data_IF_178290493698
#
_entry.id   IF_178290493698
#
_cell.length_a   1.000
_cell.length_b   1.000
_cell.length_c   1.000
_cell.angle_alpha   90.00
_cell.angle_beta   90.00
_cell.angle_gamma   90.00
#
_symmetry.space_group_name_H-M   'P 1'
#
loop_
_entity.id
_entity.type
_entity.pdbx_description
1 polymer ?
#
# COMPACT_ATOMS: atom_id res chain seq x y z
N UNK A 1 0.39 16.28 -8.11
CA UNK A 1 -0.72 15.61 -8.74
C UNK A 1 -1.03 14.18 -7.90
N UNK A 2 -2.57 14.34 -8.09
CA UNK A 2 -2.61 12.66 -7.52
C UNK A 2 -3.87 11.96 -8.07
N UNK A 3 -3.67 10.60 -8.27
CA UNK A 3 -3.94 9.90 -9.11
C UNK A 3 -5.55 8.75 -8.26
N UNK A 4 -6.53 8.71 -8.82
CA UNK A 4 -7.34 8.19 -7.53
C UNK A 4 -7.96 6.57 -8.24
N UNK A 5 -7.55 5.83 -8.10
CA UNK A 5 -7.73 4.37 -8.86
C UNK A 5 -8.42 3.33 -7.80
N UNK A 6 -9.12 2.20 -8.05
CA UNK A 6 -9.62 1.25 -7.85
C UNK A 6 -8.55 0.38 -7.20
N UNK A 7 -8.87 -0.30 -5.73
CA UNK A 7 -7.99 -1.06 -5.35
C UNK A 7 -8.68 -2.25 -4.49
N UNK A 8 -8.12 -3.40 -5.24
CA UNK A 8 -8.58 -4.69 -4.16
C UNK A 8 -7.97 -5.25 -3.22
N UNK A 9 -8.32 -5.05 -2.14
CA UNK A 9 -7.59 -6.15 -1.16
C UNK A 9 -8.06 -7.38 -1.11
N UNK A 10 -6.95 -8.51 -1.21
CA UNK A 10 -7.31 -9.93 -1.38
C UNK A 10 -7.09 -10.50 -0.13
N UNK A 11 -7.61 -11.46 0.84
CA UNK A 11 -7.56 -12.02 1.19
C UNK A 11 -6.28 -13.03 1.39
N UNK A 12 -4.88 -12.94 1.63
CA UNK A 12 -3.96 -14.40 1.02
C UNK A 12 -4.44 -15.45 2.91
N UNK A 13 -4.92 -16.42 2.11
CA UNK A 13 -4.64 -17.57 2.79
C UNK A 13 -3.89 -19.02 1.70
N UNK A 14 -3.19 -19.34 3.00
CA UNK A 14 -2.41 -20.88 2.84
C UNK A 14 -2.83 -22.02 3.53
N UNK A 15 -3.06 -23.23 2.89
CA UNK A 15 -3.42 -24.47 3.77
C UNK A 15 -4.78 -23.78 4.77
N UNK A 16 -5.59 -22.80 4.36
CA UNK A 16 -6.93 -22.70 4.75
C UNK A 16 -6.73 -21.79 6.74
N UNK A 17 -4.93 -21.44 6.20
CA UNK A 17 -5.18 -20.40 7.29
C UNK A 17 -4.76 -19.05 6.98
N UNK A 18 -5.37 -17.83 6.91
CA UNK A 18 -5.07 -16.40 7.09
C UNK A 18 -3.29 -16.54 7.24
N UNK A 19 -2.77 -15.46 6.34
CA UNK A 19 -1.81 -15.17 6.05
C UNK A 19 -1.26 -13.32 6.23
N UNK A 20 -2.52 -13.21 5.77
CA UNK A 20 -1.87 -11.31 5.31
C UNK A 20 -3.21 -11.00 4.50
N UNK A 21 -2.85 -10.03 3.46
CA UNK A 21 -3.35 -9.26 2.44
C UNK A 21 -2.90 -9.26 1.40
N UNK A 22 -3.30 -9.41 -0.06
CA UNK A 22 -2.63 -8.73 -1.18
C UNK A 22 -3.71 -7.52 -1.53
N UNK A 23 -2.50 -6.11 -1.55
CA UNK A 23 -3.38 -4.95 -2.31
C UNK A 23 -3.06 -4.88 -3.47
N UNK A 24 -4.02 -5.12 -4.26
CA UNK A 24 -4.25 -5.32 -5.81
C UNK A 24 -4.27 -3.96 -6.42
N UNK A 25 -3.56 -3.10 -7.72
CA UNK A 25 -3.83 -2.08 -8.37
C UNK A 25 -4.02 -2.82 -9.59
N UNK A 26 -4.19 -1.75 -10.49
CA UNK A 26 -5.25 -1.56 -12.06
C UNK A 26 -5.09 -0.41 -12.46
N UNK A 27 -4.63 -0.19 -13.68
CA UNK A 27 -4.45 1.00 -14.42
C UNK A 27 -3.84 2.34 -13.78
N UNK A 28 -3.15 1.98 -12.63
CA UNK A 28 -1.75 2.92 -12.39
C UNK A 28 -1.26 3.16 -13.54
N UNK A 29 -0.92 2.59 -14.21
CA UNK A 29 0.76 2.49 -15.15
C UNK A 29 -0.52 1.87 -16.91
N UNK A 30 -0.62 3.08 -17.37
CA UNK A 30 -1.15 2.72 -18.53
C UNK A 30 -0.76 2.65 -19.73
N UNK A 31 0.81 2.62 -19.63
CA UNK A 31 2.01 1.69 -20.92
C UNK A 31 1.75 0.64 -20.60
N UNK A 32 1.31 -0.26 -19.80
CA UNK A 32 1.53 -1.74 -19.42
C UNK A 32 2.36 -2.09 -18.15
N UNK A 33 3.30 -3.31 -18.35
CA UNK A 33 3.93 -3.99 -17.00
C UNK A 33 4.80 -2.92 -16.71
N UNK A 34 4.70 -2.00 -15.43
CA UNK A 34 5.76 -1.48 -15.18
C UNK A 34 6.65 -2.04 -14.37
N UNK A 35 8.12 -1.23 -14.45
CA UNK A 35 9.09 -1.85 -13.92
C UNK A 35 9.59 -1.31 -12.16
N UNK A 36 9.47 -2.53 -11.43
CA UNK A 36 9.01 -1.45 -10.12
C UNK A 36 10.34 -2.38 -9.27
N UNK A 37 10.74 -1.78 -8.24
CA UNK A 37 11.43 -2.52 -7.28
C UNK A 37 11.07 -3.11 -6.32
N UNK A 38 11.19 -4.39 -6.05
CA UNK A 38 10.55 -5.40 -5.21
C UNK A 38 10.70 -5.19 -4.42
N UNK A 39 11.67 -4.81 -3.54
CA UNK A 39 11.55 -4.25 -2.10
C UNK A 39 11.04 -2.91 -1.60
N UNK A 40 10.10 -2.89 -1.21
CA UNK A 40 9.05 -1.82 -0.81
C UNK A 40 8.93 -1.62 0.86
N UNK A 41 8.27 -0.67 1.31
CA UNK A 41 7.82 -0.43 2.34
C UNK A 41 6.36 -0.01 2.61
N UNK A 42 5.93 -0.60 3.90
CA UNK A 42 4.31 -0.31 4.33
C UNK A 42 4.50 1.06 5.42
N UNK A 43 3.53 2.03 5.31
CA UNK A 43 3.73 2.74 6.89
C UNK A 43 2.18 3.44 6.85
N UNK A 44 1.75 4.24 7.28
CA UNK A 44 0.63 4.73 7.84
C UNK A 44 1.03 6.39 7.88
N UNK A 45 -0.10 7.17 6.95
CA UNK A 45 -0.37 8.44 6.83
C UNK A 45 -1.63 9.06 6.98
N UNK A 46 -2.39 9.99 7.74
CA UNK A 46 -3.11 10.25 8.11
C UNK A 46 -4.65 9.08 8.18
N UNK A 47 -3.79 8.38 8.96
CA UNK A 47 -4.52 6.77 9.17
C UNK A 47 -5.05 5.75 7.92
N UNK A 48 -4.12 5.96 7.23
CA UNK A 48 -4.44 4.87 6.04
C UNK A 48 -2.92 4.24 5.96
N UNK A 49 -3.35 2.87 4.88
CA UNK A 49 -2.11 2.51 5.26
C UNK A 49 -1.63 2.80 3.86
N UNK A 50 -0.12 3.36 3.87
CA UNK A 50 0.82 3.81 2.90
C UNK A 50 1.83 2.90 2.44
N UNK A 51 2.18 2.53 1.00
CA UNK A 51 2.75 1.62 0.54
C UNK A 51 3.81 2.19 -0.13
N UNK A 52 5.14 2.19 -0.37
CA UNK A 52 5.93 3.05 -1.23
C UNK A 52 5.84 2.29 -2.79
N UNK A 53 5.85 2.71 -4.11
CA UNK A 53 5.96 2.25 -4.83
C UNK A 53 7.00 3.16 -5.73
N UNK A 54 7.93 2.20 -6.08
CA UNK A 54 9.33 3.00 -6.63
C UNK A 54 9.98 2.16 -7.81
N UNK A 55 9.51 3.12 -8.98
CA UNK A 55 10.47 2.21 -10.04
C UNK A 55 11.77 2.00 -10.97
N UNK A 56 12.63 2.81 -9.91
CA UNK A 56 13.74 3.12 -9.67
C UNK A 56 14.94 2.18 -8.65
N UNK A 57 15.84 1.79 -9.05
CA UNK A 57 16.59 1.54 -7.64
C UNK A 57 17.96 2.44 -7.57
N UNK A 58 17.39 4.06 -7.38
CA UNK A 58 18.15 4.64 -7.11
C UNK A 58 18.20 4.68 -5.58
N UNK A 59 18.25 4.07 -4.78
CA UNK A 59 17.82 4.50 -3.01
C UNK A 59 19.08 3.00 -3.26
N UNK A 60 20.33 3.04 -2.38
CA UNK A 60 21.02 2.31 -1.57
C UNK A 60 20.00 1.35 -0.91
N UNK A 61 20.11 1.94 -0.09
CA UNK A 61 18.66 0.85 1.07
C UNK A 61 17.39 1.47 0.78
N UNK A 62 16.64 0.87 1.96
CA UNK A 62 15.26 1.10 1.92
C UNK A 62 14.96 1.99 2.50
N UNK A 63 15.97 2.28 3.95
CA UNK A 63 15.74 3.34 4.97
C UNK A 63 15.98 4.59 4.21
N UNK A 64 16.78 4.92 2.98
CA UNK A 64 16.87 6.02 2.13
C UNK A 64 15.47 6.12 1.82
N UNK A 65 14.83 5.21 1.03
CA UNK A 65 13.48 5.58 0.38
C UNK A 65 12.46 5.80 1.51
N UNK A 66 12.16 5.67 2.85
CA UNK A 66 11.42 5.98 3.42
C UNK A 66 12.07 7.03 4.40
N UNK A 67 13.07 7.37 4.45
CA UNK A 67 13.25 8.66 5.01
C UNK A 67 13.22 9.99 3.99
N UNK A 68 13.51 9.90 2.38
CA UNK A 68 12.97 10.59 1.65
C UNK A 68 11.54 10.60 1.68
N UNK A 69 10.71 10.30 1.59
CA UNK A 69 9.34 9.80 1.29
C UNK A 69 8.76 10.55 2.39
N UNK A 70 9.38 10.79 4.18
CA UNK A 70 9.00 11.11 4.88
C UNK A 70 9.30 13.07 4.95
N UNK A 71 10.74 13.17 4.22
CA UNK A 71 10.99 14.87 4.22
C UNK A 71 10.77 15.54 2.81
N UNK A 72 9.89 14.65 1.93
CA UNK A 72 9.29 15.15 0.61
C UNK A 72 7.94 15.61 0.90
N UNK A 73 7.27 15.16 1.80
CA UNK A 73 5.75 15.52 1.77
C UNK A 73 5.60 16.19 2.99
N UNK A 74 5.94 17.42 2.79
CA UNK A 74 5.96 18.62 4.06
C UNK A 74 4.74 18.38 4.82
N UNK A 75 4.74 18.34 5.87
CA UNK A 75 3.09 18.26 6.95
C UNK A 75 2.98 16.98 7.20
N UNK A 76 3.00 16.48 6.48
CA UNK A 76 2.85 14.84 6.51
C UNK A 76 3.96 14.09 7.25
N UNK A 77 2.84 13.54 8.63
CA UNK A 77 3.47 12.41 9.51
C UNK A 77 3.34 10.58 8.98
N UNK A 78 4.57 10.20 8.64
CA UNK A 78 4.78 9.10 8.36
C UNK A 78 5.36 8.15 9.53
N UNK A 79 4.30 7.02 9.98
CA UNK A 79 4.82 5.75 10.67
C UNK A 79 5.14 4.77 9.66
N UNK A 80 6.64 4.47 9.46
CA UNK A 80 7.00 3.42 8.94
C UNK A 80 7.06 2.09 9.68
N UNK A 81 6.01 0.60 8.73
CA UNK A 81 6.14 0.05 9.86
C UNK A 81 7.02 -2.01 9.18
N UNK A 82 7.15 -1.57 7.93
CA UNK A 82 7.23 -2.72 7.78
C UNK A 82 8.02 -2.86 6.28
N UNK A 83 9.07 -3.48 5.80
CA UNK A 83 9.73 -3.74 4.56
C UNK A 83 8.23 -4.85 4.05
N UNK A 84 8.31 -4.54 2.52
CA UNK A 84 7.00 -5.40 1.62
C UNK A 84 7.45 -6.01 0.17
N UNK A 85 7.06 -7.08 -0.12
CA UNK A 85 7.48 -7.00 -1.70
C UNK A 85 6.48 -6.99 -2.61
N UNK A 86 6.41 -6.04 -3.60
CA UNK A 86 5.73 -5.56 -4.43
C UNK A 86 5.92 -6.58 -6.06
N UNK A 87 4.95 -7.28 -6.37
CA UNK A 87 5.10 -7.61 -8.05
C UNK A 87 4.30 -6.82 -9.07
N UNK A 88 5.03 -6.80 -10.01
CA UNK A 88 4.31 -5.96 -10.59
C UNK A 88 3.16 -6.74 -11.87
N UNK A 89 2.08 -6.41 -12.43
CA UNK A 89 0.73 -6.42 -12.88
C UNK A 89 0.82 -6.01 -14.40
N UNK A 90 -0.28 -6.40 -15.05
CA UNK A 90 -0.44 -5.57 -16.36
C UNK A 90 0.10 -4.24 -16.90
N UNK A 91 -1.31 -3.35 -15.87
CA UNK A 91 -1.01 -1.87 -15.65
C UNK A 91 -1.19 -1.39 -13.98
N UNK A 92 -0.39 -2.06 -13.26
CA UNK A 92 -0.32 -1.98 -12.02
C UNK A 92 0.56 -2.59 -10.80
N UNK A 93 0.56 -3.14 -9.89
CA UNK A 93 0.77 -4.12 -9.17
C UNK A 93 0.39 -4.97 -7.94
N UNK A 94 0.71 -5.80 -7.45
CA UNK A 94 0.12 -6.72 -6.17
C UNK A 94 1.35 -6.31 -4.72
N UNK A 95 1.04 -5.68 -3.74
CA UNK A 95 1.42 -5.64 -2.84
C UNK A 95 1.36 -6.83 -1.70
N UNK A 96 2.25 -7.46 -0.69
CA UNK A 96 1.76 -8.14 0.33
C UNK A 96 1.69 -7.63 1.51
N UNK A 97 0.95 -7.29 2.11
CA UNK A 97 1.06 -6.76 3.38
C UNK A 97 0.42 -7.79 4.61
N UNK A 98 2.11 -8.05 5.27
CA UNK A 98 2.04 -9.78 6.27
C UNK A 98 0.80 -9.40 7.54
N UNK A 99 0.27 -10.68 7.76
CA UNK A 99 -0.58 -11.12 9.03
C UNK A 99 -0.08 -10.29 10.42
N UNK A 100 0.84 -10.25 10.62
CA UNK A 100 1.51 -9.14 11.66
C UNK A 100 0.84 -7.74 11.79
N UNK A 101 0.30 -7.28 10.39
CA UNK A 101 0.25 -6.01 10.16
C UNK A 101 -1.68 -5.97 9.98
N UNK A 102 -1.78 -6.49 8.74
CA UNK A 102 -3.01 -6.64 8.61
C UNK A 102 -3.40 -8.33 8.30
N UNK A 103 -4.28 -8.91 9.27
CA UNK A 103 -4.61 -10.37 8.94
C UNK A 103 -5.95 -10.58 8.77
N UNK A 104 -6.80 -11.70 7.59
CA UNK A 104 -7.83 -11.42 7.76
C UNK A 104 -8.40 -12.15 8.97
N UNK A 105 -9.68 -12.05 8.88
CA UNK A 105 -10.12 -12.39 10.22
C UNK A 105 -10.58 -13.81 10.23
N UNK A 106 -11.03 -14.78 8.78
CA UNK A 106 -11.26 -16.17 8.74
C UNK A 106 -10.48 -16.44 7.44
N UNK A 107 -10.59 -17.77 7.22
CA UNK A 107 -10.29 -18.50 5.63
C UNK A 107 -11.10 -18.06 4.74
N UNK A 108 -12.15 -17.59 4.98
CA UNK A 108 -13.19 -17.27 4.77
C UNK A 108 -14.06 -15.97 4.14
N UNK A 109 -13.01 -15.01 4.04
CA UNK A 109 -12.52 -13.59 3.85
C UNK A 109 -12.83 -13.06 2.65
N UNK A 110 -13.58 -12.36 2.41
CA UNK A 110 -14.11 -11.73 0.85
C UNK A 110 -13.22 -10.72 0.38
N UNK A 111 -12.77 -10.73 -0.78
CA UNK A 111 -12.23 -9.50 -1.07
C UNK A 111 -12.79 -7.89 -0.65
N UNK A 112 -11.76 -7.16 -0.26
CA UNK A 112 -12.44 -5.72 -0.45
C UNK A 112 -12.42 -4.43 -1.30
N UNK A 113 -13.48 -4.31 -1.95
CA UNK A 113 -13.04 -2.99 -3.17
C UNK A 113 -12.79 -2.05 -2.07
N UNK A 114 -11.77 -0.60 -2.95
CA UNK A 114 -11.85 0.37 -2.46
C UNK A 114 -11.11 1.31 -3.46
N UNK A 115 -10.52 2.34 -2.46
CA UNK A 115 -9.73 3.73 -3.71
C UNK A 115 -8.45 3.42 -2.96
N UNK A 116 -7.27 4.04 -3.84
CA UNK A 116 -5.88 4.25 -3.65
C UNK A 116 -6.02 5.44 -4.09
N UNK A 117 -5.60 6.56 -3.14
CA UNK A 117 -4.74 7.99 -3.95
C UNK A 117 -3.44 7.34 -4.03
N UNK A 118 -2.97 7.87 -4.98
CA UNK A 118 -1.65 7.66 -5.37
C UNK A 118 -0.49 8.99 -5.49
N UNK A 119 0.01 9.66 -4.51
CA UNK A 119 0.58 11.02 -4.65
C UNK A 119 2.27 10.58 -5.08
N UNK A 120 2.47 11.17 -6.26
CA UNK A 120 3.66 11.55 -6.64
C UNK A 120 4.64 12.20 -5.98
N UNK A 121 5.79 11.65 -5.24
CA UNK A 121 6.69 12.09 -4.68
C UNK A 121 7.71 12.84 -5.74
N UNK A 122 8.55 14.11 -5.27
CA UNK A 122 9.47 14.78 -6.23
C UNK A 122 10.54 14.62 -5.65
N UNK A 123 11.45 14.51 -6.51
CA UNK A 123 12.79 14.52 -6.16
C UNK A 123 14.04 15.23 -6.81
N UNK A 124 14.21 15.96 -5.84
CA UNK A 124 15.54 17.59 -6.30
C UNK A 124 14.93 18.30 -7.50
N UNK A 125 13.60 18.64 -7.57
CA UNK A 125 12.58 18.94 -8.61
C UNK A 125 12.16 18.01 -9.96
N UNK A 126 13.33 17.04 -9.78
CA UNK A 126 12.86 15.24 -11.02
C UNK A 126 11.63 14.88 -10.20
N UNK A 127 10.88 14.73 -10.98
CA UNK A 127 9.53 13.69 -10.74
C UNK A 127 9.56 12.10 -10.36
N UNK A 128 10.31 12.11 -9.35
CA UNK A 128 10.39 10.79 -8.88
C UNK A 128 9.33 9.41 -9.30
N UNK A 129 9.95 8.57 -9.20
CA UNK A 129 8.70 7.56 -9.58
C UNK A 129 8.01 6.99 -8.19
N UNK A 130 7.84 7.77 -7.17
CA UNK A 130 7.87 6.85 -5.98
C UNK A 130 6.23 7.75 -5.71
N UNK A 131 5.27 6.46 -5.58
CA UNK A 131 3.67 7.28 -5.18
C UNK A 131 3.76 6.30 -3.75
N UNK A 132 3.00 7.02 -3.07
CA UNK A 132 2.56 6.65 -2.05
C UNK A 132 0.92 6.70 -2.22
N UNK A 133 0.67 5.02 -2.04
CA UNK A 133 -0.78 4.56 -1.97
C UNK A 133 -1.59 4.97 -0.66
N UNK A 134 -2.55 5.82 -0.46
CA UNK A 134 -3.27 5.80 0.74
C UNK A 134 -4.56 5.23 0.49
N UNK A 135 -5.02 3.92 1.48
CA UNK A 135 -5.67 2.93 1.86
C UNK A 135 -6.81 3.27 2.89
N UNK A 136 -7.64 4.42 2.38
CA UNK A 136 -8.97 4.81 4.00
C UNK A 136 -9.76 3.68 4.18
N UNK A 137 -10.26 2.62 3.74
CA UNK A 137 -10.61 1.72 4.37
C UNK A 137 -9.52 1.02 5.39
N UNK A 138 -8.45 0.94 5.72
CA UNK A 138 -7.49 0.54 6.80
C UNK A 138 -7.32 1.87 7.23
N UNK A 139 -7.73 1.78 8.85
CA UNK A 139 -7.80 2.74 9.70
C UNK A 139 -6.26 2.16 10.72
N UNK A 140 -5.92 3.27 11.70
CA UNK A 140 -4.84 2.69 12.74
C UNK A 140 -5.59 2.01 13.10
N UNK A 141 -6.47 1.63 13.77
CA UNK A 141 -7.33 0.90 15.01
C UNK A 141 -7.50 -0.91 14.11
N UNK A 142 -7.31 -0.97 12.66
CA UNK A 142 -7.71 -1.63 12.40
C UNK A 142 -6.57 -2.28 11.94
N UNK A 143 -5.34 -1.94 11.41
CA UNK A 143 -3.61 -1.77 11.43
C UNK A 143 -2.96 -2.11 13.03
N UNK A 144 -3.51 -1.77 13.96
CA UNK A 144 -3.40 -2.24 15.49
C UNK A 144 -3.61 -3.57 16.00
N UNK A 145 -4.94 -4.38 15.58
CA UNK A 145 -5.31 -5.19 15.46
C UNK A 145 -6.67 -5.26 16.68
N UNK A 146 -7.19 -3.92 17.10
CA UNK A 146 -7.96 -3.45 17.51
C UNK A 146 -9.55 -3.35 17.22
N UNK A 147 -9.71 -3.80 16.24
CA UNK A 147 -11.08 -3.88 15.49
C UNK A 147 -10.75 -4.71 13.78
N UNK A 148 -11.60 -6.01 13.83
CA UNK A 148 -11.24 -6.47 12.61
C UNK A 148 -12.05 -5.51 11.42
N UNK A 149 -11.86 -5.78 10.32
CA UNK A 149 -12.25 -5.31 9.41
C UNK A 149 -13.61 -5.74 8.83
N UNK A 150 -14.39 -5.22 9.91
CA UNK A 150 -16.03 -5.39 9.83
C UNK A 150 -16.49 -5.13 7.99
N UNK A 151 -17.24 -5.83 7.79
CA UNK A 151 -17.99 -5.33 6.34
C UNK A 151 -19.07 -4.34 7.19
N UNK A 152 -19.56 -2.95 6.95
CA UNK A 152 -20.60 -2.93 7.04
C UNK A 152 -20.72 -1.66 8.03
N UNK A 153 -20.30 -0.27 7.95
CA UNK A 153 -21.42 0.58 9.40
C UNK A 153 -22.54 0.83 7.45
N UNK A 154 -23.48 0.18 8.59
CA UNK A 154 -24.65 0.54 7.51
C UNK A 154 -24.55 2.15 8.02
N UNK A 155 -25.10 3.57 6.76
CA UNK A 155 -25.03 4.75 6.98
C UNK A 155 -26.75 4.56 7.20
N UNK A 156 -26.90 4.45 8.97
CA UNK A 156 -28.12 5.22 9.84
C UNK A 156 -27.94 6.24 9.95
#
# INVERSE_FOLDING_TARGET
>A
MNIIIPITLSPHIVGGKPRGYYVITQGLFPGGWPILRKDQFIGICHDCLTITIDRYNKWNTLVDMVLYASRSMSGETFTWLSPCKVYPTCTGFRAYIPGTLLLPPSADSKRIETTGIFQKILFGGEASNMWVAMISKISMDILRGKKELMQGEKNG
#
